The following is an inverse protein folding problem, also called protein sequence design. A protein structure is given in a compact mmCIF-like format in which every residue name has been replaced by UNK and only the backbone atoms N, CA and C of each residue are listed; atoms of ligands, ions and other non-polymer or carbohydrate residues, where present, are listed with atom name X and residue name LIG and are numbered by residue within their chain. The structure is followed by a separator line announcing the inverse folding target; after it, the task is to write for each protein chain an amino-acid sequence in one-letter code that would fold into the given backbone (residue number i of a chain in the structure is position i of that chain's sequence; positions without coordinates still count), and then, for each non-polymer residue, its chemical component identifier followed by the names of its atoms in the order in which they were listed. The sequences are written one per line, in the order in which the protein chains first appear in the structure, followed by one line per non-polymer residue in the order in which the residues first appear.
data_IF_823282104189
#
_entry.id   IF_823282104189
#
_cell.length_a   1.000
_cell.length_b   1.000
_cell.length_c   1.000
_cell.angle_alpha   90.00
_cell.angle_beta   90.00
_cell.angle_gamma   90.00
#
_symmetry.space_group_name_H-M   'P 1'
#
loop_
_entity.id
_entity.type
_entity.pdbx_description
1 polymer ?
#
# COMPACT_ATOMS: atom_id res chain seq x y z
N UNK A 1 -3.35 -23.84 -9.20
CA UNK A 1 -4.23 -24.24 -8.34
C UNK A 1 -3.65 -23.82 -6.73
N UNK A 2 -2.52 -24.67 -6.44
CA UNK A 2 -1.88 -23.62 -5.38
C UNK A 2 -2.10 -22.40 -4.41
N UNK A 3 -1.72 -21.50 -5.28
CA UNK A 3 -2.14 -20.09 -4.75
C UNK A 3 -3.77 -20.00 -4.93
N UNK A 4 -4.93 -20.65 -4.81
CA UNK A 4 -6.21 -20.12 -4.20
C UNK A 4 -6.50 -20.91 -3.16
N UNK A 5 -6.04 -21.85 -2.91
CA UNK A 5 -5.90 -22.62 -1.71
C UNK A 5 -5.49 -21.89 -0.78
N UNK A 6 -4.40 -21.35 -1.23
CA UNK A 6 -3.59 -20.41 -0.10
C UNK A 6 -4.18 -19.56 0.95
N UNK A 7 -4.82 -18.72 -0.26
CA UNK A 7 -5.31 -17.53 -0.10
C UNK A 7 -6.83 -17.63 0.59
N UNK A 8 -7.13 -18.61 0.57
CA UNK A 8 -8.74 -18.78 0.98
C UNK A 8 -7.94 -19.28 2.87
N UNK A 9 -6.94 -20.17 2.79
CA UNK A 9 -6.86 -20.98 3.92
C UNK A 9 -6.23 -19.45 5.02
N UNK A 10 -4.95 -19.03 4.45
CA UNK A 10 -4.65 -17.66 5.27
C UNK A 10 -5.86 -16.75 5.55
N UNK A 11 -6.62 -16.65 5.02
CA UNK A 11 -7.54 -15.70 5.09
C UNK A 11 -8.99 -15.66 6.29
N UNK A 12 -9.15 -17.42 6.65
CA UNK A 12 -9.82 -17.78 7.35
C UNK A 12 -8.87 -17.63 8.65
N UNK A 13 -7.15 -18.20 8.90
CA UNK A 13 -6.52 -17.91 9.51
C UNK A 13 -6.42 -16.49 10.31
N UNK A 14 -6.78 -15.25 9.22
CA UNK A 14 -6.35 -13.66 9.57
C UNK A 14 -7.87 -13.71 10.81
N UNK A 15 -9.03 -13.98 10.28
CA UNK A 15 -10.04 -14.18 11.39
C UNK A 15 -10.09 -14.67 12.77
N UNK A 16 -9.60 -16.12 13.01
CA UNK A 16 -8.96 -16.40 14.14
C UNK A 16 -8.75 -15.51 15.42
N UNK A 17 -9.65 -15.05 16.35
CA UNK A 17 -8.80 -14.36 17.69
C UNK A 17 -8.38 -15.45 18.60
N UNK A 18 -7.84 -16.64 18.18
CA UNK A 18 -6.81 -17.38 19.41
C UNK A 18 -5.47 -17.23 18.35
N UNK A 19 -5.39 -17.09 17.55
CA UNK A 19 -4.12 -16.88 16.33
C UNK A 19 -3.83 -15.75 16.42
N UNK A 20 -4.64 -14.46 16.73
CA UNK A 20 -4.52 -13.41 16.89
C UNK A 20 -3.46 -12.99 18.38
N UNK A 21 -4.65 -13.20 19.42
CA UNK A 21 -3.70 -13.09 20.55
C UNK A 21 -2.16 -14.03 20.61
N UNK A 22 -2.31 -15.57 20.03
CA UNK A 22 -0.88 -15.29 20.25
C UNK A 22 -0.08 -15.15 19.44
N UNK A 23 -0.46 -14.69 18.24
CA UNK A 23 0.84 -13.43 17.59
C UNK A 23 1.08 -12.21 18.28
N UNK A 24 0.16 -11.38 18.64
CA UNK A 24 0.36 -10.90 19.27
C UNK A 24 0.99 -11.01 20.77
N UNK A 25 1.26 -11.71 20.93
CA UNK A 25 1.80 -12.11 22.41
C UNK A 25 3.58 -12.49 22.04
N UNK A 26 3.76 -12.62 21.17
CA UNK A 26 5.30 -12.72 20.52
C UNK A 26 5.62 -12.36 19.16
N UNK A 27 4.55 -11.93 18.10
CA UNK A 27 5.26 -12.11 16.67
C UNK A 27 5.55 -10.50 16.91
N UNK A 28 5.61 -9.40 17.58
CA UNK A 28 6.33 -8.44 17.43
C UNK A 28 7.00 -7.67 19.23
N UNK A 29 7.21 -9.05 20.09
CA UNK A 29 7.83 -8.43 21.06
C UNK A 29 9.37 -7.91 21.25
N UNK A 30 10.31 -8.73 20.27
CA UNK A 30 11.58 -8.62 19.68
C UNK A 30 12.14 -8.03 18.69
N UNK A 31 12.62 -7.72 18.34
CA UNK A 31 13.07 -6.98 17.11
C UNK A 31 13.30 -8.13 15.97
N UNK A 32 13.43 -9.35 16.56
CA UNK A 32 13.93 -10.41 15.79
C UNK A 32 12.53 -11.16 15.28
N UNK A 33 11.76 -10.61 15.95
CA UNK A 33 10.10 -11.46 15.86
C UNK A 33 9.86 -11.35 14.43
N UNK A 34 9.36 -12.62 13.77
CA UNK A 34 8.51 -13.02 12.73
C UNK A 34 7.66 -11.78 12.08
N UNK A 35 7.47 -10.75 12.91
CA UNK A 35 6.38 -9.97 11.92
C UNK A 35 7.19 -8.58 11.69
N UNK A 36 8.00 -8.44 12.44
CA UNK A 36 9.19 -7.20 12.38
C UNK A 36 9.72 -7.30 11.26
N UNK A 37 9.76 -8.75 9.98
CA UNK A 37 9.78 -8.42 8.64
C UNK A 37 9.42 -7.58 8.05
N UNK A 38 7.93 -7.53 8.32
CA UNK A 38 7.41 -6.96 7.43
C UNK A 38 5.99 -5.74 8.18
N UNK A 39 6.50 -5.57 9.03
CA UNK A 39 5.65 -4.57 9.86
C UNK A 39 6.76 -3.83 11.14
N UNK A 40 7.05 -2.48 10.59
CA UNK A 40 8.20 -1.65 11.03
C UNK A 40 8.03 -1.51 12.96
N UNK A 41 6.42 -1.89 13.44
CA UNK A 41 6.05 -1.50 14.44
C UNK A 41 4.57 -1.32 14.76
N UNK A 42 4.55 -0.99 16.04
CA UNK A 42 3.09 -1.15 16.74
C UNK A 42 2.64 0.57 16.98
N UNK A 43 4.08 1.15 17.14
CA UNK A 43 4.18 2.87 17.26
C UNK A 43 4.55 3.68 15.98
N UNK A 44 4.36 4.83 15.93
CA UNK A 44 4.69 5.95 14.96
C UNK A 44 6.25 5.84 15.33
N UNK A 45 6.56 5.94 16.35
CA UNK A 45 8.45 5.62 16.97
C UNK A 45 8.88 5.04 15.71
N UNK A 46 8.66 3.64 16.28
CA UNK A 46 9.16 2.59 15.50
C UNK A 46 9.15 2.48 13.89
N UNK A 47 7.74 2.92 13.83
CA UNK A 47 7.79 3.71 11.97
C UNK A 47 9.18 4.30 11.53
N UNK A 48 8.96 5.43 12.30
CA UNK A 48 10.43 6.56 12.25
C UNK A 48 11.41 5.96 12.13
N UNK A 49 11.60 5.26 13.10
CA UNK A 49 13.17 4.82 13.22
C UNK A 49 13.09 3.51 11.88
N UNK A 50 12.46 2.71 11.68
CA UNK A 50 12.37 2.08 10.51
C UNK A 50 12.71 2.50 9.33
N UNK A 51 11.67 3.80 8.98
CA UNK A 51 12.49 5.23 7.92
C UNK A 51 13.13 5.69 7.71
N UNK A 52 13.78 6.11 8.91
CA UNK A 52 14.94 6.76 8.73
C UNK A 52 16.36 5.24 8.21
N UNK A 53 16.02 4.17 8.51
CA UNK A 53 17.13 2.90 8.03
C UNK A 53 16.90 3.04 6.80
N UNK A 54 15.80 3.14 5.98
CA UNK A 54 15.53 3.18 4.24
C UNK A 54 16.04 4.73 3.83
N UNK A 55 15.89 5.61 4.70
CA UNK A 55 16.46 6.72 3.76
C UNK A 55 17.94 6.47 3.78
N UNK A 56 18.80 6.13 5.09
CA UNK A 56 20.18 5.87 4.87
C UNK A 56 20.25 5.16 3.72
N UNK A 57 19.85 4.35 3.54
CA UNK A 57 20.05 3.42 2.17
C UNK A 57 19.69 4.06 0.51
N UNK A 58 18.99 5.35 0.93
CA UNK A 58 18.32 6.54 -0.30
C UNK A 58 16.78 5.41 -0.79
N UNK A 59 16.23 5.16 -0.03
CA UNK A 59 14.81 4.54 -0.12
C UNK A 59 13.56 5.23 -0.07
N UNK A 60 12.96 5.47 -0.87
CA UNK A 60 12.33 6.68 -0.09
C UNK A 60 10.91 5.65 0.86
N UNK A 61 9.90 6.45 1.57
CA UNK A 61 8.64 5.31 2.01
C UNK A 61 7.72 5.96 1.75
N UNK A 62 6.58 5.14 2.38
CA UNK A 62 4.78 5.27 2.32
C UNK A 62 4.64 4.72 3.69
N UNK A 63 4.61 5.41 4.86
CA UNK A 63 3.77 5.18 5.97
C UNK A 63 2.34 4.57 5.54
N UNK A 64 2.21 3.63 6.18
CA UNK A 64 0.64 2.65 6.16
C UNK A 64 0.25 2.09 7.81
N UNK A 65 -0.82 3.44 8.22
CA UNK A 65 -1.25 2.92 9.39
C UNK A 65 -2.17 1.29 9.77
N UNK A 66 -1.42 0.65 10.00
CA UNK A 66 -2.75 -0.32 9.63
C UNK A 66 -3.54 -0.18 11.15
N UNK A 67 -4.79 -0.02 10.38
CA UNK A 67 -6.44 -0.29 11.26
C UNK A 67 -7.26 -1.39 10.46
N UNK A 68 -8.37 -1.95 10.97
CA UNK A 68 -9.27 -2.07 10.68
C UNK A 68 -10.96 -1.26 10.26
N UNK A 69 -11.20 -1.72 9.36
CA UNK A 69 -12.92 -1.09 8.68
C UNK A 69 -13.30 -0.44 9.93
N UNK A 70 -13.57 0.74 9.99
CA UNK A 70 -14.31 1.25 11.49
C UNK A 70 -16.26 1.22 11.39
N UNK A 71 -16.50 0.45 12.56
CA UNK A 71 -17.79 0.31 12.55
C UNK A 71 -18.85 1.34 12.91
N UNK A 72 -18.33 2.41 13.70
CA UNK A 72 -18.98 3.73 14.12
C UNK A 72 -18.00 5.17 13.51
N UNK A 73 -18.88 6.28 13.88
CA UNK A 73 -18.65 7.29 14.01
C UNK A 73 -17.33 7.29 14.46
N UNK A 74 -17.56 6.86 15.84
CA UNK A 74 -16.36 7.36 16.99
C UNK A 74 -15.14 6.74 16.88
N UNK A 75 -15.13 5.83 16.46
CA UNK A 75 -14.00 4.75 16.20
C UNK A 75 -13.49 5.31 14.33
N UNK A 76 -14.31 5.85 13.30
CA UNK A 76 -13.95 6.68 12.59
C UNK A 76 -12.68 7.57 12.87
N UNK A 77 -13.18 8.85 13.77
CA UNK A 77 -12.78 10.13 13.98
C UNK A 77 -11.72 9.64 15.02
N UNK A 78 -11.57 8.74 16.01
CA UNK A 78 -10.44 8.05 16.53
C UNK A 78 -9.17 7.50 15.45
N UNK A 79 -9.32 6.88 14.40
CA UNK A 79 -8.88 6.76 13.29
C UNK A 79 -8.46 8.27 12.82
N UNK A 80 -8.94 9.31 12.67
CA UNK A 80 -8.87 10.51 11.72
C UNK A 80 -7.46 11.19 12.72
N UNK A 81 -7.72 10.77 14.26
CA UNK A 81 -7.34 11.96 15.33
C UNK A 81 -5.88 11.21 15.16
N UNK A 82 -5.72 9.71 15.02
CA UNK A 82 -4.28 8.91 14.93
C UNK A 82 -3.34 9.30 13.54
N UNK A 83 -4.58 9.36 12.73
CA UNK A 83 -3.35 9.88 11.07
C UNK A 83 -3.07 11.32 10.93
N UNK A 84 -4.38 12.62 12.39
CA UNK A 84 -3.35 13.47 12.37
C UNK A 84 -1.94 13.73 13.51
N UNK A 85 -2.08 12.75 14.39
CA UNK A 85 -0.99 12.49 15.52
C UNK A 85 0.31 11.90 14.79
N UNK A 86 0.27 11.07 13.63
CA UNK A 86 1.16 10.63 12.82
C UNK A 86 1.98 11.28 12.15
N UNK A 87 1.24 12.51 11.40
CA UNK A 87 1.66 13.55 11.06
C UNK A 87 2.39 14.63 11.67
N UNK A 88 2.15 14.86 12.78
CA UNK A 88 2.73 15.56 13.51
C UNK A 88 4.00 14.97 14.10
N UNK A 89 4.01 14.09 14.12
CA UNK A 89 5.29 12.91 14.72
C UNK A 89 6.39 12.77 13.75
N UNK A 90 6.18 12.73 12.32
CA UNK A 90 7.01 12.22 11.18
C UNK A 90 7.29 13.63 11.06
N UNK A 91 6.30 14.87 10.69
CA UNK A 91 7.25 16.27 10.71
C UNK A 91 7.88 16.65 11.49
N UNK A 92 7.76 16.71 12.94
CA UNK A 92 8.90 16.54 13.84
C UNK A 92 9.99 15.96 13.88
N UNK A 93 10.06 14.63 13.09
CA UNK A 93 10.77 13.83 13.07
C UNK A 93 11.85 13.97 12.00
N UNK A 94 11.81 14.61 10.83
CA UNK A 94 12.23 15.48 9.69
C UNK A 94 12.49 14.44 8.76
N UNK A 95 11.69 12.90 8.66
CA UNK A 95 11.84 11.81 7.64
C UNK A 95 10.87 12.43 6.65
N UNK A 96 10.89 11.26 5.31
CA UNK A 96 9.82 11.70 4.21
C UNK A 96 8.55 11.94 4.66
N UNK A 97 7.40 12.74 4.03
CA UNK A 97 6.40 13.19 4.12
C UNK A 97 5.63 12.58 3.28
N UNK A 98 5.34 11.15 3.43
CA UNK A 98 4.04 10.47 2.59
C UNK A 98 3.40 9.05 3.64
N UNK A 99 2.06 9.16 3.64
CA UNK A 99 1.48 8.51 4.05
C UNK A 99 0.17 7.53 3.13
N UNK A 100 -0.56 6.72 3.37
CA UNK A 100 -1.23 6.12 2.57
C UNK A 100 -2.21 5.61 3.65
N UNK A 101 -3.94 5.30 3.25
CA UNK A 101 -4.98 5.47 4.28
C UNK A 101 -5.67 4.79 3.12
N UNK A 102 -6.68 4.14 3.80
CA UNK A 102 -8.54 3.82 3.13
C UNK A 102 -9.15 4.34 3.80
N UNK A 103 -9.81 4.63 2.74
CA UNK A 103 -11.38 5.71 3.49
C UNK A 103 -12.38 4.55 3.97
N UNK A 104 -12.32 3.57 4.29
CA UNK A 104 -13.01 2.66 5.62
C UNK A 104 -12.50 2.58 6.43
N UNK A 105 -11.08 2.95 7.32
CA UNK A 105 -10.65 3.45 8.04
C UNK A 105 -11.45 4.55 8.61
N UNK A 106 -11.71 5.87 7.68
CA UNK A 106 -12.39 6.80 8.40
C UNK A 106 -13.69 7.08 8.05
N UNK A 107 -14.04 5.88 7.98
CA UNK A 107 -15.70 5.50 8.33
C UNK A 107 -16.72 5.29 6.92
N UNK A 108 -16.12 5.49 5.82
CA UNK A 108 -17.36 4.91 4.57
C UNK A 108 -17.93 3.96 4.82
N UNK A 109 -18.01 2.88 5.06
CA UNK A 109 -18.43 1.93 5.76
C UNK A 109 -19.58 2.80 6.56
N UNK A 110 -19.61 3.81 7.25
CA UNK A 110 -20.34 4.18 8.87
C UNK A 110 -21.19 5.38 7.81
N UNK A 111 -20.69 6.56 7.38
CA UNK A 111 -21.40 7.32 6.50
C UNK A 111 -20.16 8.07 5.82
N UNK A 112 -21.00 8.55 3.95
CA UNK A 112 -20.28 8.99 3.47
C UNK A 112 -19.11 10.11 3.25
N UNK A 113 -20.34 11.02 4.13
CA UNK A 113 -20.08 12.67 4.34
C UNK A 113 -18.88 12.20 5.33
N UNK A 114 -19.14 12.14 6.47
CA UNK A 114 -18.55 11.77 7.47
C UNK A 114 -17.07 11.62 6.86
N UNK A 115 -16.78 10.14 6.07
CA UNK A 115 -15.62 9.81 6.12
C UNK A 115 -15.12 11.05 4.93
N UNK A 116 -15.65 11.92 4.34
CA UNK A 116 -15.26 12.80 3.54
C UNK A 116 -14.19 14.18 3.89
N UNK A 117 -15.79 14.43 5.19
CA UNK A 117 -15.03 15.32 6.18
C UNK A 117 -13.27 14.88 6.83
N UNK A 118 -13.52 13.59 7.27
CA UNK A 118 -12.41 12.84 8.04
C UNK A 118 -11.05 12.87 7.37
N UNK A 119 -11.19 12.88 5.63
CA UNK A 119 -10.12 12.76 4.70
C UNK A 119 -9.61 14.40 4.63
N UNK A 120 -10.73 15.20 4.29
CA UNK A 120 -10.35 16.78 4.56
C UNK A 120 -9.51 17.41 5.95
N UNK A 121 -9.88 17.20 6.79
CA UNK A 121 -8.83 17.41 7.90
C UNK A 121 -7.26 16.53 7.61
N UNK A 122 -7.49 15.57 7.50
CA UNK A 122 -5.88 14.95 7.38
C UNK A 122 -5.30 15.84 6.33
N UNK A 123 -5.69 15.80 4.85
CA UNK A 123 -5.39 16.95 3.98
C UNK A 123 -5.08 18.22 4.36
N UNK A 124 -5.74 18.76 5.09
CA UNK A 124 -5.09 20.04 5.58
C UNK A 124 -4.52 20.23 6.39
N UNK A 125 -4.09 18.91 7.46
CA UNK A 125 -3.32 19.01 8.11
C UNK A 125 -2.02 18.64 6.86
N UNK A 126 -1.95 17.71 6.30
CA UNK A 126 -0.81 17.24 5.40
C UNK A 126 -0.02 17.90 4.68
N UNK A 127 -1.22 19.00 4.20
CA UNK A 127 -0.46 20.33 3.16
C UNK A 127 0.54 21.44 2.99
N UNK A 128 0.13 22.09 4.46
CA UNK A 128 1.14 23.02 4.62
C UNK A 128 2.38 21.88 5.38
N UNK A 129 2.59 20.68 5.59
CA UNK A 129 3.53 19.98 6.13
C UNK A 129 3.95 18.95 5.22
N UNK A 130 3.86 19.16 4.01
CA UNK A 130 3.84 18.86 2.92
C UNK A 130 4.05 17.16 2.42
N UNK A 131 2.97 16.90 3.03
CA UNK A 131 2.86 15.79 3.13
C UNK A 131 2.40 15.05 1.07
N UNK A 132 3.04 14.13 0.86
CA UNK A 132 1.85 13.41 -0.06
C UNK A 132 0.95 12.27 0.37
N UNK A 133 -0.72 12.39 0.25
CA UNK A 133 -1.66 11.10 0.71
C UNK A 133 -2.19 10.56 -0.65
N UNK A 134 -1.78 9.07 -0.18
CA UNK A 134 -1.99 8.10 -1.10
C UNK A 134 -3.69 7.12 -0.49
N UNK A 135 -4.84 7.64 -1.51
CA UNK A 135 -5.93 6.58 -0.81
C UNK A 135 -5.94 5.42 -1.58
N UNK A 136 -5.48 3.97 -1.08
CA UNK A 136 -5.45 3.11 -0.81
C UNK A 136 -6.53 2.59 -1.54
N UNK A 137 -6.70 1.87 -2.88
CA UNK A 137 -7.60 1.14 -3.55
C UNK A 137 -8.19 0.01 -2.66
N UNK A 138 -9.33 -0.26 -1.84
CA UNK A 138 -9.69 -1.67 -1.46
C UNK A 138 -10.42 -2.39 -2.53
N UNK A 139 -11.77 -3.56 -2.10
CA UNK A 139 -12.30 -4.45 -3.02
C UNK A 139 -12.77 -3.58 -3.98
N UNK A 140 -13.72 -4.08 -4.99
CA UNK A 140 -14.29 -3.68 -6.10
C UNK A 140 -15.69 -2.74 -5.81
N UNK A 141 -16.20 -3.43 -5.18
CA UNK A 141 -17.78 -2.59 -4.19
C UNK A 141 -16.94 -1.24 -3.96
N UNK A 142 -15.43 -0.38 -3.67
CA UNK A 142 -15.29 0.47 -3.29
C UNK A 142 -14.90 1.34 -4.18
N UNK A 143 -14.74 1.19 -5.29
CA UNK A 143 -13.66 1.33 -6.35
C UNK A 143 -14.58 2.78 -6.96
N UNK A 144 -15.86 2.55 -7.42
CA UNK A 144 -15.79 4.00 -7.29
C UNK A 144 -16.66 5.05 -6.77
N UNK A 145 -17.16 4.83 -5.44
CA UNK A 145 -16.66 6.18 -4.46
C UNK A 145 -15.87 6.30 -3.95
N UNK A 146 -14.40 5.49 -4.33
CA UNK A 146 -13.26 5.87 -4.15
C UNK A 146 -12.92 6.65 -4.78
N UNK A 147 -13.25 6.23 -6.14
CA UNK A 147 -12.54 7.98 -7.31
C UNK A 147 -13.65 8.86 -7.10
N UNK A 148 -14.64 9.02 -7.01
CA UNK A 148 -16.38 10.01 -6.77
C UNK A 148 -15.15 10.64 -5.75
N UNK A 149 -15.08 10.39 -4.44
CA UNK A 149 -14.40 11.21 -3.38
C UNK A 149 -13.07 11.83 -3.90
N UNK A 150 -12.29 11.21 -4.56
CA UNK A 150 -10.87 11.55 -4.83
C UNK A 150 -11.36 13.03 -5.70
N UNK A 151 -12.01 12.79 -6.55
CA UNK A 151 -11.98 14.11 -8.30
C UNK A 151 -12.46 14.87 -7.66
N UNK A 152 -14.06 14.71 -6.52
CA UNK A 152 -14.58 15.96 -5.65
C UNK A 152 -13.31 16.48 -4.86
N UNK A 153 -12.66 16.04 -4.19
CA UNK A 153 -11.51 16.53 -3.64
C UNK A 153 -10.47 17.51 -4.31
N UNK A 154 -10.12 17.02 -5.78
CA UNK A 154 -9.56 17.16 -6.29
C UNK A 154 -10.34 18.41 -7.16
N UNK A 155 -11.33 18.53 -7.64
CA UNK A 155 -11.95 19.45 -7.91
C UNK A 155 -11.91 20.92 -6.95
N UNK A 156 -11.99 20.37 -5.68
CA UNK A 156 -11.94 21.12 -4.66
C UNK A 156 -10.76 22.19 -4.12
N UNK A 157 -8.90 21.94 -5.04
CA UNK A 157 -7.89 21.89 -4.98
C UNK A 157 -6.67 21.13 -4.53
N UNK A 158 -7.23 19.95 -3.52
CA UNK A 158 -6.20 19.44 -2.78
C UNK A 158 -5.29 18.37 -4.50
N UNK A 159 -4.29 19.19 -4.07
CA UNK A 159 -3.16 18.34 -5.18
C UNK A 159 -2.08 17.17 -4.92
N UNK A 160 -1.85 17.34 -3.11
CA UNK A 160 -0.98 16.87 -2.91
C UNK A 160 -1.53 15.31 -2.33
N UNK A 161 -2.70 14.55 -3.17
CA UNK A 161 -3.06 13.65 -3.12
C UNK A 161 -3.18 12.74 -4.40
N UNK A 162 -2.72 11.10 -4.17
CA UNK A 162 -3.02 10.90 -5.37
C UNK A 162 -4.04 9.10 -4.77
N UNK A 163 -4.29 8.52 -5.88
CA UNK A 163 -4.94 7.26 -6.02
C UNK A 163 -4.14 5.88 -6.59
N UNK A 164 -4.76 4.63 -6.35
CA UNK A 164 -4.64 3.21 -6.53
C UNK A 164 -5.42 2.72 -7.25
N UNK A 165 -5.01 2.20 -8.65
CA UNK A 165 -5.73 1.36 -9.64
C UNK A 165 -5.20 0.10 -9.69
N UNK A 166 -6.23 -1.35 -9.79
CA UNK A 166 -5.84 -2.54 -9.79
C UNK A 166 -5.73 -2.80 -10.76
N UNK A 167 -4.79 -3.53 -11.49
CA UNK A 167 -5.00 -4.34 -13.34
C UNK A 167 -6.05 -5.54 -13.22
N UNK A 168 -5.90 -6.00 -12.13
CA UNK A 168 -6.96 -7.16 -11.99
C UNK A 168 -8.69 -7.04 -11.95
N UNK A 169 -9.15 -5.47 -12.34
CA UNK A 169 -10.17 -5.28 -12.68
C UNK A 169 -10.50 -4.76 -13.97
N UNK A 170 -11.33 -5.23 -14.60
CA UNK A 170 -12.13 -5.04 -16.11
C UNK A 170 -12.12 -3.34 -16.03
N UNK A 171 -12.77 -2.71 -15.28
CA UNK A 171 -13.01 -1.64 -15.26
C UNK A 171 -11.27 -0.72 -15.60
N UNK A 172 -10.29 -0.78 -14.89
CA UNK A 172 -9.53 -0.17 -14.61
C UNK A 172 -8.37 0.32 -15.53
N UNK A 173 -8.62 0.14 -16.61
CA UNK A 173 -7.88 0.52 -17.65
C UNK A 173 -8.68 2.06 -18.07
N UNK A 174 -10.04 1.70 -18.14
CA UNK A 174 -11.24 3.23 -18.24
C UNK A 174 -11.12 4.05 -17.01
N UNK A 175 -10.73 3.52 -15.98
CA UNK A 175 -10.41 4.58 -14.77
C UNK A 175 -9.24 5.05 -14.71
N UNK A 176 -8.10 4.64 -15.32
CA UNK A 176 -6.88 5.04 -15.76
C UNK A 176 -6.69 6.35 -16.70
N UNK A 177 -7.04 6.29 -17.69
CA UNK A 177 -7.71 7.24 -18.30
C UNK A 177 -8.27 8.37 -17.84
N UNK A 178 -9.17 8.01 -17.25
CA UNK A 178 -9.85 9.40 -16.45
C UNK A 178 -8.98 9.66 -15.33
N UNK A 179 -8.19 9.22 -14.43
CA UNK A 179 -7.48 9.55 -13.73
C UNK A 179 -6.30 10.77 -14.14
N UNK A 180 -5.49 9.85 -15.09
CA UNK A 180 -4.04 10.38 -15.44
C UNK A 180 -4.62 11.92 -16.44
N UNK A 181 -5.56 12.05 -16.82
CA UNK A 181 -6.30 13.18 -17.91
C UNK A 181 -6.17 14.15 -16.64
N UNK A 182 -6.77 14.09 -14.99
CA UNK A 182 -6.64 15.08 -14.41
C UNK A 182 -5.09 15.65 -13.90
N UNK A 183 -4.23 15.06 -14.63
CA UNK A 183 -2.83 14.99 -14.22
C UNK A 183 -2.38 14.94 -12.27
N UNK A 184 -3.83 13.76 -12.13
CA UNK A 184 -3.12 12.84 -10.68
C UNK A 184 -1.76 12.09 -10.66
N UNK A 185 -1.42 11.77 -9.74
CA UNK A 185 -0.44 10.82 -9.23
C UNK A 185 -1.09 9.29 -9.66
N UNK A 186 -0.61 8.81 -10.12
CA UNK A 186 -1.91 7.21 -9.74
C UNK A 186 -0.64 6.04 -8.95
N UNK A 187 -0.79 4.91 -8.51
CA UNK A 187 -0.08 4.04 -7.85
C UNK A 187 -0.70 2.74 -8.94
N UNK A 188 0.33 2.04 -9.68
CA UNK A 188 -0.69 0.84 -10.52
C UNK A 188 -0.20 -0.45 -9.93
N UNK A 189 -1.19 -1.59 -8.95
CA UNK A 189 -1.05 -2.53 -8.50
C UNK A 189 -1.77 -3.91 -9.14
N UNK A 190 -1.28 -4.58 -8.74
CA UNK A 190 -2.23 -5.65 -9.44
C UNK A 190 -3.42 -6.00 -9.06
N UNK A 191 -3.49 -6.03 -7.53
CA UNK A 191 -4.79 -5.86 -6.85
C UNK A 191 -4.66 -6.97 -5.90
N UNK A 192 -5.28 -7.04 -4.46
CA UNK A 192 -5.00 -7.61 -3.55
C UNK A 192 -6.28 -8.54 -3.04
N UNK A 193 -7.19 -8.47 -3.52
CA UNK A 193 -8.55 -8.87 -3.11
C UNK A 193 -9.20 -9.70 -3.82
N UNK A 194 -9.68 -10.89 -3.08
CA UNK A 194 -10.54 -11.76 -3.86
C UNK A 194 -11.47 -11.52 -4.87
N UNK A 195 -11.90 -11.71 -5.70
CA UNK A 195 -12.72 -10.76 -7.06
C UNK A 195 -13.58 -11.37 -7.71
N UNK A 196 -15.26 -11.53 -7.86
CA UNK A 196 -15.86 -12.30 -8.53
C UNK A 196 -15.50 -11.84 -10.02
N UNK A 197 -15.44 -13.13 -10.85
CA UNK A 197 -15.46 -13.01 -12.60
C UNK A 197 -15.99 -12.49 -13.07
N UNK A 198 -17.07 -11.41 -12.48
CA UNK A 198 -17.92 -10.65 -13.27
C UNK A 198 -17.23 -9.25 -13.05
N UNK A 199 -16.09 -8.95 -12.43
CA UNK A 199 -15.65 -7.97 -12.08
C UNK A 199 -13.93 -8.05 -12.20
N UNK A 200 -13.06 -8.82 -12.31
CA UNK A 200 -11.97 -8.99 -12.28
C UNK A 200 -11.40 -10.29 -12.96
N UNK A 201 -10.28 -10.02 -13.43
CA UNK A 201 -9.70 -11.33 -13.97
C UNK A 201 -9.02 -11.83 -13.32
N UNK A 202 -9.42 -13.61 -13.97
CA UNK A 202 -9.37 -14.54 -12.69
C UNK A 202 -7.93 -15.19 -12.94
N UNK A 203 -7.20 -14.97 -14.43
CA UNK A 203 -5.71 -16.03 -14.29
C UNK A 203 -4.76 -14.53 -14.28
N UNK A 204 -3.36 -15.08 -14.16
CA UNK A 204 -2.85 -14.57 -13.71
C UNK A 204 -2.71 -13.82 -15.31
N UNK A 205 -2.04 -14.49 -16.04
CA UNK A 205 -1.99 -13.98 -17.36
C UNK A 205 -2.57 -12.92 -17.30
N UNK A 206 -4.25 -13.02 -17.41
CA UNK A 206 -4.96 -12.25 -17.66
C UNK A 206 -4.69 -10.94 -16.75
N UNK A 207 -3.99 -11.04 -15.75
CA UNK A 207 -4.00 -9.91 -14.62
C UNK A 207 -2.63 -9.10 -15.12
N UNK A 208 -1.46 -9.89 -15.51
CA UNK A 208 -0.20 -9.45 -15.73
C UNK A 208 -0.18 -8.54 -17.23
N UNK A 209 -1.53 -9.15 -18.36
CA UNK A 209 -1.26 -8.72 -19.22
C UNK A 209 -2.31 -7.11 -18.99
N UNK A 210 -2.95 -7.08 -18.77
CA UNK A 210 -3.43 -5.98 -18.06
C UNK A 210 -2.49 -4.99 -17.36
N UNK A 211 -2.12 -5.65 -16.21
CA UNK A 211 -0.93 -4.64 -15.85
C UNK A 211 0.02 -4.23 -16.60
N UNK A 212 0.26 -4.92 -17.67
CA UNK A 212 1.22 -4.26 -18.98
C UNK A 212 0.63 -2.92 -19.66
N UNK A 213 -0.62 -3.21 -20.32
CA UNK A 213 -1.09 -2.19 -20.78
C UNK A 213 -1.30 -0.90 -20.04
N UNK A 214 -1.51 -1.23 -18.68
CA UNK A 214 -1.87 -0.18 -18.07
C UNK A 214 -0.50 0.62 -17.31
N UNK A 215 0.44 -0.10 -17.12
CA UNK A 215 2.18 0.46 -17.75
C UNK A 215 2.23 1.11 -17.80
N UNK A 216 2.37 0.69 -19.75
CA UNK A 216 2.41 1.44 -21.17
C UNK A 216 1.76 2.68 -20.84
N UNK A 217 0.25 2.55 -20.33
CA UNK A 217 -0.43 4.17 -20.60
C UNK A 217 0.10 5.08 -19.79
N UNK A 218 0.06 4.49 -18.43
CA UNK A 218 0.78 5.17 -17.78
C UNK A 218 2.03 5.84 -17.09
N UNK A 219 2.99 5.02 -17.99
CA UNK A 219 4.20 5.85 -17.84
C UNK A 219 4.57 6.31 -19.32
N UNK A 220 3.35 6.63 -20.15
CA UNK A 220 3.33 7.59 -21.37
C UNK A 220 2.50 8.74 -20.78
N UNK A 221 1.61 8.95 -20.03
CA UNK A 221 0.68 9.90 -19.74
C UNK A 221 0.84 10.22 -18.47
N UNK A 222 1.24 9.91 -17.21
CA UNK A 222 1.04 9.63 -16.12
C UNK A 222 1.67 10.85 -15.49
N UNK A 223 1.08 11.44 -14.52
CA UNK A 223 1.87 12.28 -13.79
C UNK A 223 2.84 11.45 -12.50
N UNK A 224 3.80 11.42 -12.63
CA UNK A 224 4.68 10.71 -11.82
C UNK A 224 4.27 9.13 -10.84
N UNK A 225 3.80 8.34 -12.37
CA UNK A 225 3.33 7.12 -11.81
C UNK A 225 4.19 6.10 -10.85
N UNK A 226 3.34 5.42 -9.77
CA UNK A 226 3.91 4.24 -9.24
C UNK A 226 3.85 3.10 -9.56
N UNK A 227 4.72 2.49 -9.89
CA UNK A 227 4.80 0.70 -10.05
C UNK A 227 4.96 -0.17 -9.19
N UNK A 228 3.87 -0.12 -8.57
CA UNK A 228 3.36 -1.07 -7.50
C UNK A 228 3.55 -3.12 -7.98
N UNK A 229 4.85 -3.21 -8.01
CA UNK A 229 5.15 -4.91 -7.69
C UNK A 229 6.59 -4.94 -7.82
N UNK A 230 6.47 -6.63 -7.25
CA UNK A 230 7.51 -7.18 -6.94
C UNK A 230 8.00 -8.42 -7.77
N UNK A 231 7.40 -7.96 -9.14
CA UNK A 231 7.46 -9.07 -10.18
C UNK A 231 8.62 -8.85 -10.63
N UNK A 232 9.79 -9.62 -10.84
CA UNK A 232 10.76 -9.13 -11.79
C UNK A 232 10.36 -8.59 -13.16
N UNK A 233 9.47 -9.56 -13.93
CA UNK A 233 9.26 -9.40 -15.20
C UNK A 233 8.58 -8.15 -15.50
N UNK A 234 7.33 -7.68 -14.80
CA UNK A 234 7.17 -6.61 -14.78
C UNK A 234 8.06 -4.95 -14.50
N UNK A 235 8.60 -5.17 -13.67
CA UNK A 235 9.94 -4.44 -13.42
C UNK A 235 10.64 -4.38 -14.63
N UNK A 236 11.65 -5.39 -15.28
CA UNK A 236 12.25 -5.56 -16.03
C UNK A 236 11.21 -5.22 -17.82
N UNK A 237 10.02 -5.00 -17.63
CA UNK A 237 9.08 -4.52 -19.23
C UNK A 237 8.65 -3.12 -18.38
N UNK A 238 8.82 -2.58 -17.57
CA UNK A 238 8.83 -1.30 -17.50
C UNK A 238 9.70 -0.31 -17.58
N UNK A 239 11.20 -0.64 -17.04
CA UNK A 239 12.73 -0.51 -17.79
C UNK A 239 13.02 -0.48 -18.93
N UNK A 240 12.26 -1.22 -19.68
CA UNK A 240 12.48 -1.26 -21.03
C UNK A 240 11.49 -0.42 -22.30
N UNK A 241 9.95 -0.56 -21.51
CA UNK A 241 9.50 0.65 -22.04
C UNK A 241 9.54 2.25 -21.76
N UNK A 242 10.69 2.24 -20.58
CA UNK A 242 11.09 3.83 -20.20
C UNK A 242 12.28 4.06 -21.52
N UNK A 243 12.96 3.10 -21.44
CA UNK A 243 14.57 3.15 -22.16
C UNK A 243 13.78 3.55 -23.40
N UNK A 244 12.97 2.71 -24.41
CA UNK A 244 12.24 2.57 -25.46
C UNK A 244 11.58 3.92 -26.19
N UNK A 245 11.30 4.53 -24.55
CA UNK A 245 10.24 5.83 -24.86
C UNK A 245 10.73 6.96 -23.97
N UNK A 246 12.13 7.05 -24.17
CA UNK A 246 12.94 8.21 -23.58
C UNK A 246 12.26 8.51 -22.52
N UNK A 247 12.01 7.85 -21.71
CA UNK A 247 11.31 8.35 -20.35
C UNK A 247 12.60 8.28 -19.08
N UNK A 248 12.46 9.43 -18.42
CA UNK A 248 13.92 9.14 -17.82
C UNK A 248 13.80 8.52 -16.18
N UNK A 249 14.60 7.62 -15.72
CA UNK A 249 14.31 6.95 -14.53
C UNK A 249 13.85 7.75 -13.18
N UNK A 250 13.87 9.34 -12.71
CA UNK A 250 13.48 10.16 -11.88
C UNK A 250 11.70 10.48 -12.46
N UNK A 251 11.12 10.30 -13.68
CA UNK A 251 9.83 10.69 -13.87
C UNK A 251 8.95 9.26 -13.46
N UNK A 252 9.40 8.34 -13.08
CA UNK A 252 8.51 8.00 -12.01
C UNK A 252 8.92 6.59 -10.91
N UNK A 253 8.45 5.90 -10.52
CA UNK A 253 9.35 5.02 -8.94
C UNK A 253 9.00 3.73 -9.06
N UNK A 254 9.60 2.91 -8.35
CA UNK A 254 9.15 1.65 -8.29
C UNK A 254 8.20 1.35 -7.20
N UNK A 255 7.50 0.67 -6.23
CA UNK A 255 6.67 0.58 -4.93
C UNK A 255 7.08 -0.60 -4.75
N UNK A 256 7.44 -0.98 -3.61
CA UNK A 256 7.81 -2.08 -2.48
C UNK A 256 7.17 -2.51 -1.27
N UNK A 257 6.58 -3.57 -0.65
CA UNK A 257 6.45 -3.52 0.53
C UNK A 257 7.47 -3.97 1.46
N UNK A 258 7.47 -3.40 2.41
CA UNK A 258 8.39 -3.56 3.38
C UNK A 258 9.22 -4.99 3.68
N UNK A 259 9.77 -5.33 3.96
CA UNK A 259 10.30 -6.66 4.07
C UNK A 259 10.41 -7.54 2.62
N UNK A 260 9.95 -7.23 2.00
CA UNK A 260 9.96 -7.97 0.16
C UNK A 260 10.71 -7.52 -0.82
N UNK A 261 11.62 -8.23 -1.14
CA UNK A 261 12.15 -8.30 -2.34
C UNK A 261 13.30 -7.02 -1.79
N UNK A 262 13.87 -7.28 -0.79
CA UNK A 262 15.09 -6.17 -0.17
C UNK A 262 16.01 -6.21 -1.42
N UNK A 263 16.44 -7.28 -2.03
CA UNK A 263 17.14 -7.42 -3.27
C UNK A 263 17.26 -6.20 -4.22
N UNK A 264 15.70 -6.32 -4.62
CA UNK A 264 15.41 -5.66 -5.82
C UNK A 264 15.76 -4.14 -5.50
N UNK A 265 14.96 -3.80 -4.40
CA UNK A 265 14.88 -2.57 -4.19
C UNK A 265 16.23 -2.11 -3.93
N UNK A 266 17.18 -2.69 -3.52
CA UNK A 266 18.89 -2.40 -3.24
C UNK A 266 19.60 -1.98 -4.83
N UNK A 267 18.67 -2.99 -5.65
CA UNK A 267 19.82 -3.35 -7.21
C UNK A 267 18.97 -1.90 -7.91
N UNK A 268 17.64 -1.47 -7.39
CA UNK A 268 16.87 -0.40 -8.58
C UNK A 268 17.53 0.75 -8.00
N UNK A 269 17.85 0.66 -6.62
CA UNK A 269 18.09 2.19 -6.42
C UNK A 269 19.73 2.17 -6.96
N UNK A 270 20.30 1.71 -6.59
CA UNK A 270 21.92 1.44 -7.55
C UNK A 270 21.98 1.58 -9.23
N UNK A 271 20.77 1.13 -9.66
CA UNK A 271 20.47 1.38 -10.89
C UNK A 271 19.94 3.20 -11.28
N UNK A 272 19.79 3.94 -10.56
CA UNK A 272 19.41 4.85 -10.40
C UNK A 272 17.75 5.45 -10.64
N UNK A 273 17.03 4.29 -9.77
CA UNK A 273 15.49 4.35 -10.18
C UNK A 273 15.16 4.93 -8.81
N UNK A 274 14.05 5.94 -8.33
CA UNK A 274 13.43 5.93 -7.34
C UNK A 274 12.55 4.91 -6.52
N UNK A 275 12.90 4.08 -5.69
CA UNK A 275 12.13 3.45 -4.94
C UNK A 275 11.38 3.81 -3.69
N UNK A 276 10.10 3.34 -3.59
CA UNK A 276 9.35 3.39 -2.04
C UNK A 276 9.42 2.51 -1.78
N UNK A 277 9.43 2.37 -0.35
CA UNK A 277 8.81 1.33 0.45
C UNK A 277 7.63 1.54 1.20
N UNK A 278 6.43 0.53 0.76
CA UNK A 278 5.28 0.62 1.85
C UNK A 278 5.18 0.24 3.26
N UNK A 279 5.59 0.94 4.45
CA UNK A 279 5.61 0.87 5.45
C UNK A 279 5.11 0.78 6.86
N UNK A 280 4.18 -0.66 6.55
CA UNK A 280 3.28 -0.28 7.73
C UNK A 280 3.41 -0.53 9.30
N UNK A 281 2.82 0.29 9.63
CA UNK A 281 2.63 -0.23 11.03
C UNK A 281 1.45 0.17 11.96
N UNK A 282 1.47 -0.22 13.14
CA UNK A 282 0.39 -0.04 14.13
C UNK A 282 -0.10 -1.30 14.68
N UNK A 283 -1.14 -1.15 15.71
CA UNK A 283 -1.34 -2.35 16.85
C UNK A 283 -2.10 -3.71 15.84
N UNK A 284 -2.94 -3.14 14.73
CA UNK A 284 -3.81 -3.59 13.82
C UNK A 284 -3.17 -4.56 12.88
N UNK A 285 -1.81 -5.07 13.06
CA UNK A 285 -0.60 -5.61 12.71
C UNK A 285 -1.56 -7.30 11.65
N UNK A 286 -1.84 -7.46 12.72
CA UNK A 286 -2.07 -9.31 12.32
C UNK A 286 -2.74 -9.99 10.92
N UNK A 287 -3.69 -8.67 10.53
CA UNK A 287 -4.59 -9.14 9.54
C UNK A 287 -3.68 -8.95 8.26
N UNK A 288 -2.99 -7.84 8.36
CA UNK A 288 -2.01 -8.00 7.39
C UNK A 288 -1.02 -8.58 7.07
N UNK A 289 -0.29 -8.82 7.92
CA UNK A 289 0.34 -9.89 8.09
C UNK A 289 0.39 -11.40 7.76
N UNK A 290 -0.54 -11.73 7.96
CA UNK A 290 -1.58 -13.00 7.56
C UNK A 290 -1.68 -13.10 6.29
N UNK A 291 -2.16 -12.00 5.52
CA UNK A 291 -2.21 -11.84 3.86
C UNK A 291 -0.71 -11.95 3.37
N UNK A 292 0.14 -11.34 4.19
CA UNK A 292 1.75 -11.41 3.94
C UNK A 292 1.87 -12.58 3.13
N UNK A 293 1.77 -13.75 4.35
CA UNK A 293 1.96 -15.19 4.63
C UNK A 293 1.09 -15.81 3.42
N UNK A 294 0.10 -15.57 2.80
CA UNK A 294 -0.68 -16.02 2.17
C UNK A 294 -0.13 -16.19 0.33
N UNK A 295 0.66 -15.29 0.50
CA UNK A 295 1.21 -14.49 -0.92
C UNK A 295 2.23 -15.33 -1.45
N UNK A 296 2.76 -15.56 -1.02
CA UNK A 296 4.33 -16.81 -1.19
C UNK A 296 4.67 -17.61 -0.14
N UNK A 297 4.69 -18.68 -0.86
CA UNK A 297 5.58 -20.02 0.12
C UNK A 297 6.59 -19.92 0.77
N UNK A 298 7.38 -18.82 0.40
CA UNK A 298 8.92 -18.49 1.03
C UNK A 298 8.70 -17.59 2.13
N UNK A 299 7.50 -16.53 2.13
CA UNK A 299 7.10 -16.48 3.40
C UNK A 299 6.71 -17.17 4.47
N UNK A 300 6.00 -18.11 4.15
CA UNK A 300 5.21 -19.29 5.10
C UNK A 300 7.01 -19.95 5.70
N UNK A 301 7.69 -20.40 4.92
CA UNK A 301 8.76 -21.00 4.85
C UNK A 301 9.47 -20.24 5.97
N UNK A 302 9.68 -19.21 5.58
CA UNK A 302 10.63 -18.21 6.68
C UNK A 302 10.04 -17.75 7.85
N UNK A 303 8.63 -17.83 8.18
CA UNK A 303 8.13 -17.48 9.92
C UNK A 303 8.02 -19.03 10.35
N UNK A 304 8.04 -20.31 10.05
CA UNK A 304 8.64 -21.53 10.69
C UNK A 304 10.02 -21.79 10.87
N UNK A 305 10.88 -21.13 10.03
CA UNK A 305 12.16 -21.15 10.34
C UNK A 305 12.56 -19.71 11.77
N UNK A 306 12.12 -19.10 11.52
CA UNK A 306 11.63 -17.93 12.68
C UNK A 306 11.30 -18.74 13.90
N UNK A 307 10.14 -19.07 14.14
CA UNK A 307 9.33 -19.87 14.88
C UNK A 307 10.16 -20.72 15.67
N UNK A 308 10.85 -21.97 14.95
CA UNK A 308 12.08 -22.92 15.59
C UNK A 308 12.83 -22.38 16.12
N UNK A 309 13.39 -21.06 15.85
CA UNK A 309 14.68 -20.43 16.73
C UNK A 309 14.28 -20.11 17.78
N UNK A 310 12.82 -19.41 17.90
CA UNK A 310 12.44 -18.40 18.81
C UNK A 310 11.93 -19.72 20.18
N UNK A 311 12.07 -20.91 19.53
CA UNK A 311 11.40 -21.93 21.21
C UNK A 311 12.58 -22.88 21.11
N UNK A 312 13.92 -22.59 20.76
CA UNK A 312 15.16 -23.22 21.56
C UNK A 312 15.96 -22.06 22.19
#
# INVERSE_FOLDING_TARGET
MVDRASKTFFHLLAQSGVLKKMASRYGMRHPTSFARRFIAGETVEEAIEAARALEAKRLHLALDLLGESVTSLDTADAATREYLAVIDAVTRSGIERNISLKLTQLGLDVDKASAVDNLRKILERAEPAGFFVRIDMENSPYADVTLEIFETLWQQGYRQIGVVLQSALHRSERDLHRITALGARVRLVKGAYKEPKSVAYQTKSDVDAAYTRMMWTVLSTGHYPAIATHDRAMIDLARQFAREHNIASDQFEFQMLYGVRRDLQTSLVKEGYPVRVYVPFGREWFPYFMRRLGERPANVAFVLRAILNESG
#
